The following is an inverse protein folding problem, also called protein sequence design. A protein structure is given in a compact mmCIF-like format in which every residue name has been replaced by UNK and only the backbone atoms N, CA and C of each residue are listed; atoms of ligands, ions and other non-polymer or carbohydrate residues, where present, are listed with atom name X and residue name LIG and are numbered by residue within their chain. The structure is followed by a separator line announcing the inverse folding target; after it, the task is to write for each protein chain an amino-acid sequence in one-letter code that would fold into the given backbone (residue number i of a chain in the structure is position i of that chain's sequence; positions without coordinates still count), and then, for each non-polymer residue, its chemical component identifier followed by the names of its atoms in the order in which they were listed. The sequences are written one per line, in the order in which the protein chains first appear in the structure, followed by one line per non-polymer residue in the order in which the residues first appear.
data_IF_916589046263
#
_entry.id   IF_916589046263
#
_cell.length_a   1.000
_cell.length_b   1.000
_cell.length_c   1.000
_cell.angle_alpha   90.00
_cell.angle_beta   90.00
_cell.angle_gamma   90.00
#
_symmetry.space_group_name_H-M   'P 1'
#
loop_
_entity.id
_entity.type
_entity.pdbx_description
1 polymer ?
#
# COMPACT_ATOMS: atom_id res chain seq x y z
N UNK A 1 0.30 5.95 -1.20
CA UNK A 1 1.27 5.52 0.08
C UNK A 1 2.54 5.23 -0.48
N UNK A 2 2.65 4.11 -1.54
CA UNK A 2 3.63 3.46 -1.96
C UNK A 2 4.86 4.45 -2.16
N UNK A 3 4.70 5.55 -3.70
CA UNK A 3 5.20 7.01 -4.10
C UNK A 3 5.53 7.35 -2.68
N UNK A 4 4.83 7.47 -1.59
CA UNK A 4 5.30 8.46 -0.25
C UNK A 4 6.28 8.04 0.17
N UNK A 5 6.31 6.77 0.65
CA UNK A 5 7.20 5.46 1.72
C UNK A 5 8.64 5.39 0.53
N UNK A 6 8.83 5.86 -0.70
CA UNK A 6 9.64 5.20 -1.82
C UNK A 6 10.12 6.86 -2.05
N UNK A 7 9.69 7.94 -1.79
CA UNK A 7 10.31 9.11 -1.81
C UNK A 7 10.14 9.61 -3.44
N UNK A 8 8.81 9.18 -4.06
CA UNK A 8 8.55 9.39 -5.08
C UNK A 8 9.02 8.61 -6.46
N UNK A 9 9.43 7.27 -5.99
CA UNK A 9 9.84 6.48 -7.27
C UNK A 9 8.57 6.13 -8.07
N UNK A 10 8.77 5.73 -9.42
CA UNK A 10 7.84 5.34 -10.61
C UNK A 10 7.34 4.00 -9.85
N UNK A 11 6.48 3.54 -9.77
CA UNK A 11 5.49 2.68 -9.36
C UNK A 11 6.13 1.64 -10.67
N UNK A 12 6.34 0.73 -10.45
CA UNK A 12 6.32 -0.77 -11.46
C UNK A 12 7.95 -0.27 -12.58
N UNK A 13 8.62 0.65 -11.74
CA UNK A 13 9.84 1.05 -13.06
C UNK A 13 9.59 1.33 -14.12
N UNK A 14 9.88 0.43 -15.00
CA UNK A 14 9.96 0.60 -16.74
C UNK A 14 9.13 -0.08 -17.41
N UNK A 15 8.47 -1.05 -16.38
CA UNK A 15 7.22 -2.53 -17.40
C UNK A 15 5.99 -1.17 -17.96
N UNK A 16 6.00 -2.04 -19.18
CA UNK A 16 4.77 -1.24 -19.86
C UNK A 16 3.61 -1.54 -19.25
N UNK A 17 2.16 -0.82 -19.26
CA UNK A 17 1.09 -0.99 -18.82
C UNK A 17 0.52 -2.52 -19.32
N UNK A 18 0.83 -3.16 -20.07
CA UNK A 18 0.15 -4.42 -20.29
C UNK A 18 0.68 -5.64 -19.38
N UNK A 19 2.21 -5.26 -18.95
CA UNK A 19 2.83 -6.04 -18.03
C UNK A 19 2.55 -5.95 -17.03
N UNK A 20 2.11 -4.75 -16.59
CA UNK A 20 1.61 -4.66 -15.11
C UNK A 20 0.56 -4.91 -14.87
N UNK A 21 -0.45 -4.88 -15.86
CA UNK A 21 -2.08 -5.49 -15.64
C UNK A 21 -1.48 -7.49 -15.14
N UNK A 22 -0.97 -7.93 -16.46
CA UNK A 22 -0.69 -9.21 -16.32
C UNK A 22 -0.38 -9.58 -14.82
N UNK A 23 0.60 -8.75 -14.10
CA UNK A 23 1.47 -8.87 -12.82
C UNK A 23 0.33 -9.29 -11.84
N UNK A 24 -0.11 -7.89 -12.18
CA UNK A 24 -1.75 -7.51 -11.42
C UNK A 24 -2.42 -8.99 -11.29
N UNK A 25 -2.84 -9.30 -12.02
CA UNK A 25 -4.21 -10.46 -13.03
C UNK A 25 -3.24 -11.71 -11.64
N UNK A 26 -1.88 -12.10 -11.43
CA UNK A 26 -1.65 -12.86 -10.90
C UNK A 26 -1.14 -12.94 -9.41
N UNK A 27 -1.94 -11.78 -9.39
CA UNK A 27 -1.64 -11.08 -7.44
C UNK A 27 -0.76 -10.97 -7.13
N UNK A 28 0.59 -10.33 -8.22
CA UNK A 28 1.77 -9.82 -7.69
C UNK A 28 1.64 -8.00 -7.32
N UNK A 29 1.86 -8.08 -6.45
CA UNK A 29 1.51 -6.12 -6.21
C UNK A 29 3.11 -5.26 -5.70
N UNK A 30 3.29 -4.02 -5.98
CA UNK A 30 4.71 -3.85 -5.66
C UNK A 30 5.05 -4.18 -3.92
N UNK A 31 6.52 -4.13 -4.11
CA UNK A 31 6.68 -4.94 -2.66
C UNK A 31 7.06 -3.48 -1.30
N UNK A 32 7.10 -4.25 -0.29
CA UNK A 32 7.35 -3.19 1.09
C UNK A 32 8.48 -1.99 0.77
N UNK A 33 8.32 -0.93 0.55
CA UNK A 33 9.18 -0.10 0.84
C UNK A 33 10.45 0.02 2.22
N UNK A 34 11.61 0.20 1.77
CA UNK A 34 12.21 -0.13 2.71
C UNK A 34 12.16 1.16 3.30
N UNK A 35 12.17 0.79 5.19
CA UNK A 35 11.72 2.01 6.24
C UNK A 35 10.64 2.18 6.31
N UNK A 36 9.11 1.40 5.57
CA UNK A 36 7.67 1.30 5.53
C UNK A 36 7.68 0.53 7.22
N UNK A 37 6.74 0.95 7.28
CA UNK A 37 6.09 0.19 8.65
C UNK A 37 5.49 -1.05 8.22
N UNK A 38 5.24 -2.34 8.98
CA UNK A 38 4.18 -3.25 8.33
C UNK A 38 3.15 -3.01 8.17
N UNK A 39 2.40 -2.11 9.74
CA UNK A 39 0.99 -1.76 9.22
C UNK A 39 0.80 -0.95 8.48
N UNK A 40 1.84 -0.06 7.80
CA UNK A 40 1.26 0.80 6.55
C UNK A 40 1.41 0.27 5.52
N UNK A 41 2.35 -1.30 5.25
CA UNK A 41 2.08 -2.08 3.96
C UNK A 41 0.60 -2.83 3.78
N UNK A 42 0.31 -3.05 5.03
CA UNK A 42 -0.66 -3.96 5.29
C UNK A 42 -1.84 -2.84 4.99
N UNK A 43 -2.13 -1.81 5.45
CA UNK A 43 -2.80 -0.80 4.77
C UNK A 43 -3.13 -0.77 3.39
N UNK A 44 -1.61 -0.42 2.44
CA UNK A 44 -1.46 -0.70 1.27
C UNK A 44 -1.77 -1.90 0.70
N UNK A 45 -1.80 -3.12 1.05
CA UNK A 45 -2.30 -4.38 0.81
C UNK A 45 -3.90 -4.37 0.91
N UNK A 46 -4.51 -3.95 1.78
CA UNK A 46 -5.82 -4.00 1.86
C UNK A 46 -6.85 -3.15 0.67
N UNK A 47 -6.04 -2.03 0.42
CA UNK A 47 -6.39 -0.88 -0.84
C UNK A 47 -5.78 -1.92 -2.11
N UNK A 48 -4.95 -3.07 -2.28
CA UNK A 48 -4.66 -3.38 -3.03
C UNK A 48 -5.32 -4.87 -3.71
N UNK A 49 -6.67 -5.16 -3.14
CA UNK A 49 -7.16 -6.43 -2.69
C UNK A 49 -7.85 -6.63 -4.51
N UNK A 50 -8.01 -7.80 -5.57
CA UNK A 50 -8.34 -8.08 -6.18
C UNK A 50 -9.79 -7.34 -6.61
N UNK A 51 -10.67 -8.01 -5.80
CA UNK A 51 -12.29 -7.78 -5.32
C UNK A 51 -12.19 -6.08 -4.68
N UNK A 52 -13.00 -4.99 -5.60
CA UNK A 52 -12.96 -3.56 -4.91
C UNK A 52 -13.99 -3.82 -3.98
N UNK A 53 -14.81 -4.89 -3.44
CA UNK A 53 -16.04 -4.81 -2.59
C UNK A 53 -15.26 -5.10 -1.24
N UNK A 54 -13.80 -5.76 -1.03
CA UNK A 54 -13.22 -6.26 0.03
C UNK A 54 -12.04 -5.21 0.07
N UNK A 55 -12.44 -4.02 -0.44
CA UNK A 55 -11.18 -2.83 -0.23
C UNK A 55 -12.18 -1.69 0.95
N UNK A 56 -11.33 -1.13 1.90
CA UNK A 56 -11.54 -0.49 3.02
C UNK A 56 -12.32 1.17 2.37
N UNK A 57 -13.18 1.69 2.77
CA UNK A 57 -13.88 2.99 2.51
C UNK A 57 -12.78 4.20 2.99
N UNK A 58 -12.46 5.07 2.51
CA UNK A 58 -11.86 6.05 3.22
C UNK A 58 -11.97 6.43 4.37
N UNK A 59 -13.48 6.73 4.84
CA UNK A 59 -13.33 6.63 6.39
C UNK A 59 -12.58 5.11 7.35
N UNK A 60 -12.78 4.05 6.91
CA UNK A 60 -12.26 3.25 7.47
C UNK A 60 -10.34 3.49 7.11
N UNK A 61 -9.93 3.82 5.86
CA UNK A 61 -8.76 4.17 6.12
C UNK A 61 -8.40 5.27 6.83
N UNK A 62 -8.77 6.52 7.00
CA UNK A 62 -8.27 7.12 8.24
C UNK A 62 -8.51 6.93 9.64
N UNK A 63 -8.97 5.81 10.06
CA UNK A 63 -9.42 5.75 11.21
C UNK A 63 -8.36 3.88 11.40
N UNK A 64 -7.91 3.71 10.63
CA UNK A 64 -6.56 2.77 10.66
C UNK A 64 -5.21 3.45 10.72
N UNK A 65 -4.87 4.18 9.60
CA UNK A 65 -3.92 5.84 9.90
C UNK A 65 -4.03 6.45 11.23
N UNK A 66 -4.73 6.90 11.36
CA UNK A 66 -4.43 7.67 12.77
C UNK A 66 -4.18 6.51 14.08
N UNK A 67 -4.97 5.11 13.89
CA UNK A 67 -4.50 4.44 14.85
C UNK A 67 -3.06 4.08 14.78
N UNK A 68 -2.30 3.95 13.30
CA UNK A 68 -1.49 3.62 13.46
C UNK A 68 -0.45 4.65 14.15
N UNK A 69 -0.76 5.39 13.63
CA UNK A 69 0.47 7.05 14.05
C UNK A 69 0.43 7.43 15.39
N UNK A 70 -1.02 6.75 16.21
CA UNK A 70 -0.83 6.78 18.23
C UNK A 70 -0.11 5.73 18.42
N UNK A 71 -0.24 4.69 17.84
CA UNK A 71 0.26 3.49 18.51
C UNK A 71 1.44 3.98 18.35
N UNK A 72 2.59 4.61 17.29
CA UNK A 72 3.88 4.63 17.01
C UNK A 72 3.83 6.06 18.08
N UNK A 73 3.45 7.03 18.88
CA UNK A 73 3.80 7.55 19.98
C UNK A 73 4.60 6.88 20.99
N UNK A 74 4.03 6.08 21.59
CA UNK A 74 4.57 5.34 22.62
C UNK A 74 5.18 4.00 22.64
N UNK A 75 6.31 4.53 20.97
CA UNK A 75 7.39 3.42 21.14
C UNK A 75 8.99 4.15 21.13
N UNK A 76 8.62 5.19 21.27
CA UNK A 76 10.07 6.69 21.52
C UNK A 76 9.74 7.11 23.11
#
# INVERSE_FOLDING_TARGET
MWEVFTYGKVPYGRMKNSEVVDMLQRGQVLEKPKGCLNEIYHVMRECWKPSPEKRPSFRALRELLDAIAHSSVLAD
#
